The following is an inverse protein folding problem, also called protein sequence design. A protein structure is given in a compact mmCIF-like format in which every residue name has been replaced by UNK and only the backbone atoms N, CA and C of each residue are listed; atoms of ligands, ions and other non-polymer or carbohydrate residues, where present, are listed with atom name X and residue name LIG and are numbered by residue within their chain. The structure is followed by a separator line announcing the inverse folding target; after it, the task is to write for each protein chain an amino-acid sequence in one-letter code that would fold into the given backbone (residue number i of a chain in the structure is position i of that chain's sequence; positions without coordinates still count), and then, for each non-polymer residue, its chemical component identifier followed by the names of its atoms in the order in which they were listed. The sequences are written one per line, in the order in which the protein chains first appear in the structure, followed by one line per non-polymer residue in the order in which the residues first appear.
data_IF_963653379224
#
_entry.id   IF_963653379224
#
_cell.length_a   1.000
_cell.length_b   1.000
_cell.length_c   1.000
_cell.angle_alpha   90.00
_cell.angle_beta   90.00
_cell.angle_gamma   90.00
#
_symmetry.space_group_name_H-M   'P 1'
#
loop_
_entity.id
_entity.type
_entity.pdbx_description
1 polymer ?
#
# COMPACT_ATOMS: atom_id res chain seq x y z
N UNK A 1 7.54 7.84 17.81
CA UNK A 1 7.04 7.86 16.62
C UNK A 1 6.12 6.43 15.81
N UNK A 2 4.77 7.53 15.85
CA UNK A 2 3.50 6.08 15.91
C UNK A 2 3.80 5.55 14.55
N UNK A 3 4.43 4.84 14.08
CA UNK A 3 4.10 3.51 12.86
C UNK A 3 2.74 3.37 12.64
N UNK A 4 2.57 3.74 11.05
CA UNK A 4 1.02 2.88 10.40
C UNK A 4 1.17 1.97 10.60
N UNK A 5 0.21 1.02 10.97
CA UNK A 5 0.08 -0.61 11.00
C UNK A 5 -0.41 -0.52 9.03
N UNK A 6 0.46 -1.22 8.81
CA UNK A 6 -0.24 -2.06 7.64
C UNK A 6 -1.45 -2.68 7.17
N UNK A 7 -2.95 -2.23 7.00
CA UNK A 7 -4.07 -2.92 7.65
C UNK A 7 -3.93 -4.00 6.81
N UNK A 8 -4.13 -5.03 7.17
CA UNK A 8 -3.86 -6.61 6.29
C UNK A 8 -5.04 -6.44 5.58
N UNK A 9 -6.03 -6.26 5.80
CA UNK A 9 -7.32 -6.37 5.94
C UNK A 9 -7.79 -5.51 5.34
N UNK A 10 -7.41 -4.04 4.90
CA UNK A 10 -8.08 -3.35 4.37
C UNK A 10 -8.33 -3.44 3.16
N UNK A 11 -9.68 -3.01 2.77
CA UNK A 11 -9.74 -3.08 1.00
C UNK A 11 -9.16 -3.08 -0.05
N UNK A 12 -8.54 -3.68 -1.05
CA UNK A 12 -7.51 -3.16 -2.27
C UNK A 12 -7.63 -1.95 -2.76
N UNK A 13 -9.50 -1.01 -2.81
CA UNK A 13 -9.21 -0.28 -3.65
C UNK A 13 -8.89 0.90 -3.06
N UNK A 14 -8.87 0.47 -1.55
CA UNK A 14 -8.36 1.65 -0.23
C UNK A 14 -7.05 2.05 -0.24
N UNK A 15 -6.09 0.91 -0.32
CA UNK A 15 -4.85 0.61 -0.77
C UNK A 15 -4.22 1.29 -1.99
N UNK A 16 -5.31 0.87 -2.94
CA UNK A 16 -5.14 1.59 -4.35
C UNK A 16 -5.20 3.29 -4.59
N UNK A 17 -6.05 3.74 -3.97
CA UNK A 17 -6.28 4.97 -3.38
C UNK A 17 -5.50 6.11 -3.20
N UNK A 18 -4.75 5.29 -1.50
CA UNK A 18 -3.75 5.67 -1.28
C UNK A 18 -2.23 5.74 -1.99
N UNK A 19 -2.29 4.77 -2.65
CA UNK A 19 -0.67 4.21 -3.50
C UNK A 19 -0.57 5.71 -4.51
N UNK A 20 -1.61 5.69 -5.11
CA UNK A 20 -1.87 6.82 -6.49
C UNK A 20 -1.82 7.89 -6.01
N UNK A 21 -2.58 8.42 -4.96
CA UNK A 21 -2.31 9.77 -3.97
C UNK A 21 -0.81 10.12 -3.66
N UNK A 22 0.22 9.26 -3.46
CA UNK A 22 1.79 9.55 -3.09
C UNK A 22 2.68 9.27 -3.97
N UNK A 23 1.79 8.75 -5.17
CA UNK A 23 3.00 8.07 -6.22
C UNK A 23 3.23 9.94 -6.90
N UNK A 24 4.58 9.77 -6.91
CA UNK A 24 5.65 10.70 -7.77
C UNK A 24 4.85 10.40 -9.06
N UNK A 25 4.59 10.46 -10.37
CA UNK A 25 4.35 10.35 -11.45
C UNK A 25 5.92 10.14 -12.14
N UNK A 26 6.23 11.76 -12.20
CA UNK A 26 7.57 11.37 -12.63
C UNK A 26 8.52 10.10 -12.60
N UNK A 27 8.52 9.68 -11.62
CA UNK A 27 9.14 8.64 -10.82
C UNK A 27 9.01 7.18 -11.18
N UNK A 28 7.68 7.49 -11.91
CA UNK A 28 6.75 5.57 -12.25
C UNK A 28 6.84 5.90 -13.86
N UNK A 29 6.80 6.97 -14.23
CA UNK A 29 6.25 7.03 -15.71
C UNK A 29 7.52 6.10 -16.73
N UNK A 30 8.75 6.11 -15.92
CA UNK A 30 9.59 5.01 -16.60
C UNK A 30 9.68 4.23 -17.23
N UNK A 31 8.97 3.20 -16.48
CA UNK A 31 8.48 2.08 -17.02
C UNK A 31 7.20 1.89 -17.41
N UNK A 32 6.75 2.96 -17.33
CA UNK A 32 5.49 2.54 -18.36
C UNK A 32 4.98 1.81 -19.85
N UNK A 33 5.94 1.19 -20.74
CA UNK A 33 5.80 0.40 -21.73
C UNK A 33 6.47 -0.61 -21.06
N UNK A 34 6.80 -1.17 -19.94
CA UNK A 34 7.30 -2.12 -19.42
C UNK A 34 6.01 -2.91 -18.75
N UNK A 35 5.39 -1.88 -18.34
CA UNK A 35 3.91 -2.36 -17.61
C UNK A 35 2.90 -2.53 -18.88
N UNK A 36 3.12 -2.32 -19.43
CA UNK A 36 2.06 -2.16 -20.39
C UNK A 36 2.25 -3.64 -20.81
N UNK A 37 3.58 -3.84 -21.36
CA UNK A 37 3.86 -5.21 -21.96
C UNK A 37 3.69 -6.27 -20.54
N UNK A 38 3.78 -5.84 -19.35
CA UNK A 38 3.23 -7.01 -18.30
C UNK A 38 2.12 -6.79 -18.24
N UNK A 39 1.05 -5.97 -18.29
CA UNK A 39 -0.39 -6.20 -17.93
C UNK A 39 -0.95 -7.43 -18.64
N UNK A 40 -0.53 -7.36 -20.08
CA UNK A 40 -1.41 -8.51 -20.53
C UNK A 40 -0.94 -10.28 -20.41
N UNK A 41 0.29 -10.02 -19.55
CA UNK A 41 0.57 -11.33 -19.47
C UNK A 41 0.70 -11.94 -17.58
N UNK A 42 0.59 -11.09 -17.07
CA UNK A 42 0.66 -10.81 -15.71
C UNK A 42 -0.71 -11.87 -15.48
N UNK A 43 -1.67 -12.38 -15.96
CA UNK A 43 -2.69 -13.33 -15.30
C UNK A 43 -2.30 -14.93 -16.50
N UNK A 44 -0.96 -14.76 -16.70
CA UNK A 44 -0.31 -15.87 -16.37
C UNK A 44 1.18 -15.93 -15.79
N UNK A 45 0.93 -15.53 -14.33
CA UNK A 45 2.01 -15.56 -13.48
C UNK A 45 2.77 -16.30 -13.00
N UNK A 46 2.62 -17.75 -13.73
CA UNK A 46 3.70 -18.86 -13.63
C UNK A 46 4.96 -18.46 -13.78
N UNK A 47 5.56 -17.75 -14.88
CA UNK A 47 7.08 -17.45 -15.10
C UNK A 47 7.63 -16.61 -14.24
N UNK A 48 6.31 -15.49 -13.42
CA UNK A 48 6.84 -14.77 -12.50
C UNK A 48 6.09 -14.51 -11.35
N UNK A 49 5.69 -16.00 -10.57
CA UNK A 49 5.13 -17.06 -9.69
C UNK A 49 6.68 -16.08 -8.34
N UNK A 50 8.04 -16.68 -8.69
CA UNK A 50 8.98 -16.54 -7.66
C UNK A 50 9.32 -15.35 -7.59
N UNK A 51 9.42 -14.33 -8.56
CA UNK A 51 9.19 -12.35 -8.22
C UNK A 51 8.42 -12.08 -7.17
N UNK A 52 6.85 -12.69 -7.88
CA UNK A 52 6.22 -11.66 -7.33
C UNK A 52 5.83 -12.47 -5.44
N UNK A 53 5.95 -13.54 -5.66
CA UNK A 53 6.29 -13.90 -3.97
C UNK A 53 7.89 -13.45 -3.05
N UNK A 54 8.59 -13.20 -4.25
CA UNK A 54 9.58 -13.08 -3.40
C UNK A 54 9.72 -10.94 -2.97
N UNK A 55 8.99 -10.48 -3.63
CA UNK A 55 8.08 -9.01 -3.83
C UNK A 55 7.48 -8.97 -2.70
N UNK A 56 6.46 -9.86 -2.70
CA UNK A 56 5.75 -9.79 -1.16
C UNK A 56 6.23 -9.90 -0.03
N UNK A 57 7.07 -11.25 0.42
CA UNK A 57 8.13 -11.09 1.66
C UNK A 57 8.95 -10.04 1.78
N UNK A 58 9.55 -9.25 0.58
CA UNK A 58 10.02 -8.22 0.79
C UNK A 58 9.28 -6.96 1.87
N UNK A 59 8.28 -6.20 0.96
CA UNK A 59 7.44 -5.66 1.36
C UNK A 59 6.61 -5.51 2.70
N UNK A 60 5.99 -6.99 2.75
CA UNK A 60 5.41 -7.61 3.67
C UNK A 60 5.38 -8.40 5.07
N UNK A 61 6.66 -8.54 4.87
CA UNK A 61 7.50 -9.06 6.29
C UNK A 61 7.12 -10.69 5.84
N UNK A 62 6.90 -11.34 5.49
CA UNK A 62 5.68 -12.90 5.00
C UNK A 62 6.07 -13.89 4.14
N UNK A 63 5.98 -15.05 4.12
CA UNK A 63 5.74 -15.91 3.40
C UNK A 63 4.88 -16.31 2.33
N UNK A 64 4.41 -15.89 1.47
CA UNK A 64 3.42 -16.69 0.80
C UNK A 64 3.24 -18.01 0.30
N UNK A 65 2.27 -18.38 0.75
CA UNK A 65 1.60 -19.88 0.97
C UNK A 65 0.89 -20.24 -0.94
N UNK A 66 0.00 -19.48 -1.33
CA UNK A 66 -0.54 -19.25 -2.52
C UNK A 66 -0.87 -17.98 -2.56
N UNK A 67 -0.29 -17.87 -3.85
CA UNK A 67 -0.81 -16.80 -4.93
C UNK A 67 -2.40 -16.83 -5.58
N UNK A 68 -3.41 -16.28 -5.18
CA UNK A 68 -4.42 -16.40 -5.78
C UNK A 68 -4.76 -15.92 -7.00
N UNK A 69 -4.45 -14.17 -7.08
CA UNK A 69 -4.90 -13.43 -8.21
C UNK A 69 -3.75 -12.66 -8.28
N UNK A 70 -3.67 -11.87 -9.66
CA UNK A 70 -2.55 -11.28 -9.16
C UNK A 70 -3.52 -10.14 -11.08
N UNK A 71 -3.01 -9.01 -10.65
CA UNK A 71 -3.51 -7.87 -11.82
C UNK A 71 -2.90 -6.39 -11.45
N UNK A 72 -2.61 -6.26 -12.43
CA UNK A 72 -2.03 -4.40 -12.84
C UNK A 72 -3.64 -3.78 -12.81
N UNK A 73 -3.93 -3.05 -12.56
CA UNK A 73 -5.26 -1.45 -13.18
C UNK A 73 -4.79 -0.78 -13.63
N UNK A 74 -5.62 -0.06 -14.62
CA UNK A 74 -5.74 1.01 -15.15
C UNK A 74 -4.67 2.33 -14.55
N UNK A 75 -4.49 1.95 -13.37
CA UNK A 75 -3.23 3.25 -13.22
C UNK A 75 -1.92 2.81 -12.77
N UNK A 76 -1.81 1.60 -13.01
CA UNK A 76 -0.39 0.94 -13.15
C UNK A 76 -0.33 0.20 -11.72
N UNK A 77 -0.89 0.04 -11.25
CA UNK A 77 -1.39 -0.57 -9.60
C UNK A 77 -1.55 -1.86 -9.60
N UNK A 78 -0.21 -2.42 -9.01
CA UNK A 78 -0.43 -3.98 -9.06
C UNK A 78 -0.66 -4.79 -7.30
N UNK A 79 -1.69 -5.72 -8.32
CA UNK A 79 -2.30 -6.10 -7.18
C UNK A 79 -2.51 -7.87 -7.05
N UNK A 80 -1.86 -7.97 -5.79
CA UNK A 80 -1.45 -9.31 -5.45
C UNK A 80 -2.11 -9.82 -4.08
N UNK A 81 -3.32 -10.38 -4.82
CA UNK A 81 -4.15 -11.45 -3.48
C UNK A 81 -3.24 -12.63 -3.19
N UNK A 82 -2.96 -13.07 -1.80
CA UNK A 82 -2.42 -14.33 -1.40
C UNK A 82 -2.57 -14.96 -0.14
N UNK A 83 -2.24 -15.92 0.02
CA UNK A 83 -2.37 -16.53 1.49
C UNK A 83 -1.03 -16.51 1.93
N UNK A 84 -1.01 -16.78 3.41
CA UNK A 84 0.19 -16.84 4.12
C UNK A 84 -0.31 -17.39 5.47
N UNK A 85 0.40 -18.73 5.46
CA UNK A 85 0.53 -19.73 6.85
C UNK A 85 -0.50 -20.08 7.34
N UNK A 86 -0.92 -18.88 8.90
CA UNK A 86 -1.83 -19.57 9.30
C UNK A 86 -3.25 -19.09 9.02
N UNK A 87 -3.34 -17.72 7.86
CA UNK A 87 -4.10 -17.20 7.41
C UNK A 87 -5.02 -18.37 6.23
N UNK A 88 -3.97 -18.91 5.92
CA UNK A 88 -4.70 -19.98 4.67
C UNK A 88 -5.66 -21.23 5.36
N UNK A 89 -4.82 -21.34 6.39
CA UNK A 89 -6.29 -22.55 7.29
C UNK A 89 -7.32 -22.24 7.86
N UNK A 90 -7.62 -20.54 8.00
CA UNK A 90 -8.79 -20.03 7.75
C UNK A 90 -9.76 -19.66 7.45
N UNK A 91 -8.90 -19.50 6.10
CA UNK A 91 -9.42 -19.15 4.79
C UNK A 91 -9.62 -17.50 4.05
N UNK A 92 -8.63 -16.69 4.85
CA UNK A 92 -8.55 -15.58 4.86
C UNK A 92 -7.28 -15.29 3.23
N UNK A 93 -7.54 -13.80 3.20
CA UNK A 93 -6.55 -14.29 2.05
C UNK A 93 -5.95 -12.29 2.17
N UNK A 94 -4.65 -12.28 1.89
CA UNK A 94 -4.43 -10.95 2.29
C UNK A 94 -3.88 -10.38 0.95
N UNK A 95 -3.53 -8.81 0.61
CA UNK A 95 -3.87 -8.21 -0.33
C UNK A 95 -1.93 -7.46 -0.55
N UNK A 96 -1.57 -7.25 -1.11
CA UNK A 96 -0.14 -6.33 -1.48
C UNK A 96 -0.68 -5.51 -2.51
N UNK A 97 -0.66 -4.48 -2.21
CA UNK A 97 -1.20 -3.55 -3.40
C UNK A 97 0.02 -2.20 -3.53
N UNK A 98 0.36 -2.31 -4.86
CA UNK A 98 2.10 -1.80 -4.94
C UNK A 98 2.17 -0.86 -6.60
N UNK A 99 3.12 0.05 -6.60
CA UNK A 99 3.13 0.55 -7.91
C UNK A 99 3.62 -0.60 -8.66
N UNK A 100 3.16 -0.99 -10.21
CA UNK A 100 3.86 -1.98 -11.08
C UNK A 100 5.26 -1.89 -11.08
N UNK A 101 5.77 -0.85 -11.31
CA UNK A 101 7.25 -0.12 -11.59
C UNK A 101 8.37 -1.09 -10.75
N UNK A 102 7.39 -1.47 -9.41
CA UNK A 102 8.38 -2.55 -8.87
C UNK A 102 8.42 -3.85 -9.10
N UNK A 103 7.66 -4.21 -10.19
CA UNK A 103 8.41 -5.37 -10.84
C UNK A 103 9.61 -5.44 -11.69
N UNK A 104 10.07 -4.11 -12.10
CA UNK A 104 11.42 -3.94 -12.60
C UNK A 104 12.26 -3.30 -11.72
N UNK A 105 12.19 -2.58 -10.63
CA UNK A 105 12.94 -2.68 -9.81
C UNK A 105 13.78 -4.19 -9.11
N UNK A 106 15.37 -2.97 -8.51
CA UNK A 106 15.51 -4.81 -7.70
C UNK A 106 14.60 -4.14 -5.75
N UNK A 107 14.77 -5.72 -5.10
CA UNK A 107 14.14 -5.44 -4.28
C UNK A 107 14.50 -4.78 -3.45
N UNK A 108 15.74 -4.37 -2.68
CA UNK A 108 16.19 -3.59 -2.09
C UNK A 108 15.64 -2.05 -2.47
N UNK A 109 15.36 -1.51 -3.26
CA UNK A 109 15.02 -0.44 -4.54
C UNK A 109 13.54 -0.52 -3.91
N UNK A 110 13.00 -1.17 -4.00
CA UNK A 110 11.52 -1.46 -4.24
C UNK A 110 11.21 -1.42 -2.66
N UNK A 111 11.89 -2.07 -1.57
CA UNK A 111 11.55 -1.81 -0.05
C UNK A 111 11.95 -1.02 0.40
N UNK A 112 12.70 0.37 -0.35
CA UNK A 112 13.10 1.46 -0.10
C UNK A 112 12.44 2.79 -0.19
N UNK A 113 11.64 2.45 -1.08
CA UNK A 113 10.33 3.39 -1.96
C UNK A 113 9.16 3.06 -1.20
N UNK A 114 8.79 1.75 -0.96
CA UNK A 114 7.67 1.33 -0.21
C UNK A 114 7.59 1.86 1.21
N UNK A 115 8.80 1.60 1.90
CA UNK A 115 9.10 2.45 3.61
C UNK A 115 9.04 3.85 3.61
N UNK A 116 9.52 4.74 2.46
CA UNK A 116 9.35 6.09 2.53
C UNK A 116 7.40 6.45 2.12
N UNK A 117 7.11 5.85 1.12
CA UNK A 117 5.97 6.05 1.03
C UNK A 117 4.96 5.68 2.20
N UNK A 118 5.16 4.58 2.93
CA UNK A 118 4.44 4.08 4.30
C UNK A 118 4.64 5.14 5.25
N UNK A 119 6.03 5.74 5.28
CA UNK A 119 6.33 6.89 6.27
C UNK A 119 5.57 8.00 5.88
N UNK A 120 5.34 8.25 5.02
CA UNK A 120 4.89 9.92 4.28
C UNK A 120 2.99 9.73 4.55
N UNK A 121 2.69 9.15 4.46
CA UNK A 121 1.57 8.51 5.16
C UNK A 121 1.38 8.09 6.20
N UNK A 122 2.07 7.79 7.00
CA UNK A 122 2.25 8.10 8.23
C UNK A 122 2.24 9.34 8.98
N UNK A 123 3.23 9.69 8.69
CA UNK A 123 3.32 11.33 8.68
C UNK A 123 1.94 12.31 9.18
N UNK A 124 1.81 12.03 7.33
CA UNK A 124 0.28 12.83 7.03
C UNK A 124 -0.79 12.15 8.23
N UNK A 125 -0.91 11.02 8.40
CA UNK A 125 -1.80 10.65 9.28
C UNK A 125 -1.89 11.48 10.73
N UNK A 126 -0.41 11.67 11.24
CA UNK A 126 -0.45 11.86 12.48
C UNK A 126 -0.81 13.62 12.55
N UNK A 127 -0.52 13.91 11.05
CA UNK A 127 -0.55 15.82 11.53
C UNK A 127 -1.78 15.75 11.37
N UNK A 128 -2.96 14.70 10.93
CA UNK A 128 -4.45 15.19 10.31
C UNK A 128 -4.56 14.84 12.28
N UNK A 129 -4.27 14.01 13.08
CA UNK A 129 -4.78 13.54 14.43
C UNK A 129 -4.75 14.91 15.24
N UNK A 130 -2.91 15.56 14.84
CA UNK A 130 -2.85 16.87 15.93
C UNK A 130 -3.63 18.28 15.68
N UNK A 131 -4.13 17.99 14.27
CA UNK A 131 -5.18 19.32 13.60
C UNK A 131 -6.27 18.95 14.15
N UNK A 132 -7.38 17.81 14.55
CA UNK A 132 -8.36 16.98 14.82
C UNK A 132 -8.26 17.65 16.05
N UNK A 133 -7.37 17.22 17.00
CA UNK A 133 -7.03 17.21 18.70
C UNK A 133 -7.19 19.07 19.02
N UNK A 134 -6.31 19.27 17.99
CA UNK A 134 -6.35 21.39 18.51
C UNK A 134 -8.04 21.75 18.12
N UNK A 135 -8.31 21.36 16.88
CA UNK A 135 -10.04 21.70 16.29
C UNK A 135 -11.15 21.71 18.22
N UNK A 136 -10.74 20.45 18.47
CA UNK A 136 -11.60 20.23 19.68
C UNK A 136 -11.38 20.83 20.54
N UNK A 137 -9.85 20.47 20.63
CA UNK A 137 -9.82 22.23 22.22
C UNK A 137 -10.01 23.16 21.84
N UNK A 138 -10.16 24.12 20.88
CA UNK A 138 -10.68 25.18 20.30
C UNK A 138 -11.84 25.38 20.09
N UNK A 139 -12.49 24.52 20.01
CA UNK A 139 -14.27 23.95 20.30
C UNK A 139 -14.72 23.90 21.54
N UNK A 140 -14.04 23.38 22.56
CA UNK A 140 -13.78 23.69 23.76
C UNK A 140 -14.00 24.54 24.35
N UNK A 141 -12.86 25.52 23.86
CA UNK A 141 -12.77 26.57 24.62
C UNK A 141 -13.58 27.35 24.33
N UNK A 142 -14.09 27.69 22.47
CA UNK A 142 -15.03 28.85 22.42
C UNK A 142 -16.49 28.33 23.33
N UNK A 143 -16.76 27.21 23.51
CA UNK A 143 -17.95 26.78 24.21
C UNK A 143 -17.91 27.13 25.94
N UNK A 144 -16.90 27.41 26.53
CA UNK A 144 -16.76 27.47 27.89
C UNK A 144 -16.56 28.62 27.88
N UNK A 145 -16.33 29.31 26.97
CA UNK A 145 -16.01 30.91 26.90
C UNK A 145 -17.76 31.61 27.00
N UNK A 146 -18.35 30.89 25.67
CA UNK A 146 -19.83 31.32 25.84
C UNK A 146 -20.75 30.82 26.97
N UNK A 147 -20.29 29.89 27.96
CA UNK A 147 -20.80 29.78 29.23
C UNK A 147 -20.81 30.75 30.12
N UNK A 148 -19.05 31.35 30.00
CA UNK A 148 -18.76 32.02 31.15
C UNK A 148 -19.28 33.53 30.89
N UNK A 149 -19.57 34.31 29.41
CA UNK A 149 -19.92 35.30 29.32
C UNK A 149 -21.77 35.46 29.32
#
# INVERSE_FOLDING_TARGET
MRTIQKNRFMDPTEYSKIIVERMSQAKYDHYEDKIAICKDRIDTWKETDQLLRNLVHELEDTYVDELIKVNIDDNNILHIEYTAGYDSENGVSRYLVCPASYLFLSLAEAKSDWDDMWKKISDAQDEREREAKRNERYQLFLKLKEEFE
#
